data_IF_971242407658
#
_entry.id   IF_971242407658
#
_cell.length_a   1.000
_cell.length_b   1.000
_cell.length_c   1.000
_cell.angle_alpha   90.00
_cell.angle_beta   90.00
_cell.angle_gamma   90.00
#
_symmetry.space_group_name_H-M   'P 1'
#
loop_
_entity.id
_entity.type
_entity.pdbx_description
1 polymer ?
#
# COMPACT_ATOMS: atom_id res chain seq x y z
N UNK A 1 -6.03 20.28 0.85
CA UNK A 1 -5.59 18.85 0.86
C UNK A 1 -4.37 19.01 0.20
N UNK A 2 -3.14 19.00 0.94
CA UNK A 2 -1.87 19.23 0.59
C UNK A 2 -1.41 18.15 0.29
N UNK A 3 -2.00 17.38 0.82
CA UNK A 3 -0.87 15.74 0.03
C UNK A 3 -1.66 15.13 -0.75
N UNK A 4 -2.56 15.56 -1.40
CA UNK A 4 -3.26 15.22 -2.57
C UNK A 4 -2.50 15.88 -3.70
N UNK A 5 -2.36 17.59 -3.70
CA UNK A 5 -1.54 17.94 -4.47
C UNK A 5 -0.38 18.00 -4.75
N UNK A 6 0.49 17.18 -3.86
CA UNK A 6 1.78 17.07 -3.98
C UNK A 6 1.82 15.32 -4.78
N UNK A 7 1.24 14.36 -4.31
CA UNK A 7 0.96 13.25 -5.58
C UNK A 7 0.31 14.20 -7.07
N UNK A 8 -0.23 14.66 -6.84
CA UNK A 8 -0.67 15.27 -8.27
C UNK A 8 0.61 15.81 -8.95
N UNK A 9 1.23 16.38 -8.53
CA UNK A 9 3.01 17.38 -8.76
C UNK A 9 3.87 16.04 -9.40
N UNK A 10 3.83 15.09 -8.49
CA UNK A 10 4.60 13.84 -8.83
C UNK A 10 3.86 12.77 -9.83
N UNK A 11 2.97 13.46 -10.49
CA UNK A 11 2.10 12.81 -11.21
C UNK A 11 1.46 10.86 -10.95
N UNK A 12 1.14 11.05 -9.50
CA UNK A 12 0.05 9.86 -8.69
C UNK A 12 -0.90 9.81 -8.93
N UNK A 13 -1.85 9.16 -9.33
CA UNK A 13 -3.47 9.56 -9.23
C UNK A 13 -3.44 7.81 -8.16
N UNK A 14 -4.41 8.67 -7.53
CA UNK A 14 -5.30 7.42 -6.69
C UNK A 14 -6.50 6.48 -7.55
N UNK A 15 -5.94 5.39 -7.15
CA UNK A 15 -7.40 5.15 -8.26
C UNK A 15 -9.00 4.88 -7.03
N UNK A 16 -9.38 4.40 -7.57
CA UNK A 16 -11.10 4.31 -7.10
C UNK A 16 -11.20 3.10 -6.35
N UNK A 17 -11.03 2.76 -4.86
CA UNK A 17 -11.19 1.58 -3.84
C UNK A 17 -12.18 1.33 -4.25
N UNK A 18 -13.48 1.65 -3.83
CA UNK A 18 -14.67 1.16 -4.47
C UNK A 18 -14.83 0.08 -5.46
N UNK A 19 -14.63 0.94 -6.45
CA UNK A 19 -14.73 -0.01 -7.67
C UNK A 19 -13.52 -1.00 -8.11
N UNK A 20 -12.35 -1.30 -7.40
CA UNK A 20 -11.62 -2.09 -7.15
C UNK A 20 -11.57 -2.93 -6.71
N UNK A 21 -11.94 -3.09 -5.41
CA UNK A 21 -12.57 -3.91 -4.29
C UNK A 21 -13.78 -4.38 -5.07
N UNK A 22 -14.68 -4.29 -5.47
CA UNK A 22 -15.72 -4.63 -6.27
C UNK A 22 -15.38 -5.70 -7.49
N UNK A 23 -14.59 -5.26 -8.10
CA UNK A 23 -13.72 -5.82 -9.43
C UNK A 23 -13.31 -7.26 -8.82
N UNK A 24 -12.82 -6.96 -7.91
CA UNK A 24 -11.80 -8.43 -7.12
C UNK A 24 -12.26 -8.97 -6.35
N UNK A 25 -13.39 -9.45 -6.12
CA UNK A 25 -14.58 -10.59 -5.17
C UNK A 25 -13.46 -12.03 -5.70
N UNK A 26 -12.12 -11.93 -4.65
CA UNK A 26 -11.61 -12.85 -4.50
C UNK A 26 -11.96 -14.51 -3.62
N UNK A 27 -13.20 -14.07 -2.95
CA UNK A 27 -13.82 -15.09 -1.89
C UNK A 27 -13.18 -15.19 -0.56
N UNK A 28 -12.21 -13.84 -0.52
CA UNK A 28 -11.26 -13.85 0.52
C UNK A 28 -12.53 -13.29 1.84
N UNK A 29 -12.31 -13.72 2.79
CA UNK A 29 -13.29 -12.70 4.23
C UNK A 29 -12.25 -11.70 4.87
N UNK A 30 -11.85 -10.88 4.17
CA UNK A 30 -11.54 -9.72 5.11
C UNK A 30 -11.92 -8.17 4.92
N UNK A 31 -11.58 -7.28 5.57
CA UNK A 31 -12.11 -5.72 5.55
C UNK A 31 -10.66 -5.47 4.82
N UNK A 32 -11.09 -4.00 3.82
CA UNK A 32 -9.85 -2.98 3.50
C UNK A 32 -9.08 -2.35 4.31
N UNK A 33 -9.91 -1.98 5.74
CA UNK A 33 -9.13 -1.29 6.69
C UNK A 33 -10.36 -1.62 8.31
N UNK A 34 -9.25 -1.28 9.17
CA UNK A 34 -10.27 -1.27 10.80
C UNK A 34 -9.61 0.09 11.16
N UNK A 35 -10.78 0.47 12.00
CA UNK A 35 -10.04 1.56 13.13
C UNK A 35 -10.08 0.87 14.90
N UNK A 36 -8.87 1.18 15.36
CA UNK A 36 -8.55 1.42 16.43
C UNK A 36 -8.65 2.55 17.36
N UNK A 37 -9.34 3.57 17.93
CA UNK A 37 -9.33 4.64 18.32
C UNK A 37 -8.69 5.81 17.36
N UNK A 38 -7.74 6.76 17.14
CA UNK A 38 -6.87 7.12 15.92
C UNK A 38 -6.57 6.14 15.16
N UNK A 39 -6.15 4.89 15.40
CA UNK A 39 -5.27 4.26 14.39
C UNK A 39 -5.96 3.29 13.05
N UNK A 40 -5.25 4.04 12.32
CA UNK A 40 -6.19 2.90 10.71
C UNK A 40 -4.98 1.75 10.61
N UNK A 41 -5.57 0.53 10.69
CA UNK A 41 -4.84 -0.62 9.97
C UNK A 41 -5.38 -0.76 8.66
N UNK A 42 -4.53 -1.12 7.99
CA UNK A 42 -4.96 -1.23 6.37
C UNK A 42 -4.48 -2.97 6.18
N UNK A 43 -5.70 -3.51 5.50
CA UNK A 43 -4.56 -5.02 4.92
C UNK A 43 -3.76 -4.38 3.67
N UNK A 44 -3.19 -5.81 3.75
CA UNK A 44 -2.14 -5.66 2.80
C UNK A 44 -2.36 -5.32 1.43
N UNK A 45 -1.88 -4.16 0.92
CA UNK A 45 -2.06 -3.79 -0.58
C UNK A 45 -0.18 -4.13 -1.77
N UNK A 46 -0.85 -4.28 -2.88
CA UNK A 46 0.15 -4.69 -3.57
C UNK A 46 -0.10 -3.51 -4.96
N UNK A 47 1.16 -3.25 -5.73
CA UNK A 47 1.10 -2.30 -7.07
C UNK A 47 0.04 -3.16 -8.14
N UNK A 48 -0.55 -1.51 -7.89
CA UNK A 48 -1.96 -1.14 -9.06
C UNK A 48 -1.31 -0.17 -9.72
N UNK A 49 -1.45 0.28 -10.99
CA UNK A 49 -1.43 1.23 -11.76
C UNK A 49 -2.69 1.11 -12.99
N UNK A 50 -3.22 1.99 -13.19
CA UNK A 50 -4.89 2.29 -14.08
C UNK A 50 -5.63 1.00 -14.08
N UNK A 51 -5.49 0.80 -12.49
CA UNK A 51 -6.60 -0.20 -12.18
C UNK A 51 -6.72 -1.86 -12.45
N UNK A 52 -4.85 -2.41 -13.06
CA UNK A 52 -4.16 -3.00 -13.26
C UNK A 52 -3.10 -3.85 -12.48
N UNK A 53 -2.95 -4.94 -12.23
CA UNK A 53 -1.44 -5.70 -11.26
C UNK A 53 -0.36 -4.86 -12.19
N UNK A 54 0.64 -4.02 -10.98
CA UNK A 54 1.68 -3.25 -11.72
C UNK A 54 3.48 -4.14 -11.62
N UNK A 55 4.49 -4.47 -12.32
CA UNK A 55 5.56 -5.10 -11.84
C UNK A 55 5.53 -6.09 -11.31
N UNK A 56 4.83 -7.52 -12.25
CA UNK A 56 4.82 -8.57 -11.39
C UNK A 56 5.84 -9.40 -11.51
N UNK A 57 6.22 -10.10 -10.85
CA UNK A 57 7.36 -11.24 -10.87
C UNK A 57 7.87 -11.32 -9.91
N UNK A 58 9.58 -12.11 -9.53
CA UNK A 58 9.99 -12.14 -8.86
C UNK A 58 11.38 -11.09 -9.02
N UNK A 59 11.72 -10.44 -7.61
CA UNK A 59 12.88 -9.40 -7.73
C UNK A 59 13.94 -10.29 -7.70
N UNK A 60 14.87 -9.67 -8.09
CA UNK A 60 16.73 -10.54 -8.42
C UNK A 60 16.29 -11.65 -9.17
N UNK A 61 15.52 -11.96 -10.09
CA UNK A 61 15.24 -13.14 -11.07
C UNK A 61 14.39 -12.38 -12.35
N UNK A 62 13.37 -12.04 -12.36
CA UNK A 62 12.87 -11.12 -13.63
C UNK A 62 12.61 -9.86 -13.76
N UNK A 63 12.70 -9.44 -12.21
CA UNK A 63 12.74 -7.78 -11.96
C UNK A 63 13.97 -7.26 -11.38
N UNK A 64 14.26 -6.18 -11.58
CA UNK A 64 15.66 -5.84 -11.11
C UNK A 64 15.33 -4.89 -9.84
N UNK A 65 16.03 -4.33 -8.77
CA UNK A 65 15.67 -3.96 -7.63
C UNK A 65 15.22 -2.77 -7.79
N UNK A 66 15.44 -1.49 -8.82
CA UNK A 66 14.98 0.06 -9.23
C UNK A 66 12.94 -1.11 -9.75
N UNK A 67 12.91 -2.01 -10.36
CA UNK A 67 11.90 -1.82 -10.29
C UNK A 67 11.15 -2.70 -9.08
N UNK A 68 11.64 -3.21 -8.67
CA UNK A 68 10.65 -3.38 -6.94
C UNK A 68 10.70 -2.14 -6.53
N UNK A 69 11.77 -1.28 -6.61
CA UNK A 69 11.40 -0.08 -5.66
C UNK A 69 10.03 0.44 -6.05
N UNK A 70 10.26 0.57 -7.47
CA UNK A 70 9.30 1.30 -8.07
C UNK A 70 7.55 0.25 -7.78
N UNK A 71 7.73 -0.78 -7.70
CA UNK A 71 6.85 -1.21 -7.52
C UNK A 71 6.20 -1.70 -5.71
N UNK A 72 7.29 -1.23 -4.78
CA UNK A 72 6.90 -0.70 -3.66
C UNK A 72 6.21 0.86 -3.22
N UNK A 73 6.71 1.41 -4.24
CA UNK A 73 6.13 2.96 -4.48
C UNK A 73 4.19 2.99 -4.95
N UNK A 74 4.26 1.81 -5.99
CA UNK A 74 3.11 2.12 -6.09
C UNK A 74 2.23 1.13 -5.16
N UNK A 75 2.53 -0.06 -4.66
CA UNK A 75 1.89 -0.96 -3.77
C UNK A 75 1.77 0.18 -2.67
N UNK A 76 2.50 1.28 -2.13
CA UNK A 76 2.03 2.28 -0.90
C UNK A 76 0.94 3.28 -1.14
N UNK A 77 1.20 3.68 -2.79
CA UNK A 77 0.07 4.58 -3.35
C UNK A 77 -1.50 3.91 -3.34
N UNK A 78 -1.59 2.27 -3.47
CA UNK A 78 -2.41 1.43 -3.26
C UNK A 78 -3.04 1.52 -1.54
N UNK A 79 -2.09 1.83 -0.99
CA UNK A 79 -2.50 1.96 0.47
C UNK A 79 -3.03 3.03 0.63
N UNK A 80 -2.45 4.36 0.22
CA UNK A 80 -2.99 5.87 0.27
C UNK A 80 -4.20 6.00 -0.51
N UNK A 81 -4.37 5.22 -1.26
CA UNK A 81 -5.80 5.41 -1.70
C UNK A 81 -7.24 4.95 -0.75
N UNK A 82 -6.30 3.59 -0.31
CA UNK A 82 -7.23 3.03 1.13
C UNK A 82 -7.36 3.88 2.04
N UNK A 83 -6.37 5.00 3.02
CA UNK A 83 -6.46 5.77 3.66
C UNK A 83 -7.35 7.05 2.90
N UNK A 84 -7.24 7.19 2.03
CA UNK A 84 -8.30 8.18 0.98
C UNK A 84 -9.81 7.79 1.06
N UNK A 85 -9.97 6.63 0.86
CA UNK A 85 -11.43 6.65 1.15
C UNK A 85 -11.55 6.34 2.52
N UNK A 86 -10.78 5.59 3.51
CA UNK A 86 -11.65 5.72 4.90
C UNK A 86 -11.21 7.01 5.49
N UNK A 87 -10.70 7.95 5.21
CA UNK A 87 -11.11 9.56 5.75
C UNK A 87 -10.96 10.55 5.40
N UNK A 88 -11.50 10.46 4.15
CA UNK A 88 -11.96 11.80 2.98
C UNK A 88 -10.80 12.64 2.37
N UNK A 89 -9.79 12.73 3.12
CA UNK A 89 -8.37 13.48 2.95
C UNK A 89 -7.17 12.86 3.84
N UNK A 90 -6.05 13.06 2.83
CA UNK A 90 -4.86 12.31 3.69
C UNK A 90 -3.98 13.40 4.39
N UNK A 91 -4.43 15.01 4.66
CA UNK A 91 -4.47 16.09 5.38
C UNK A 91 -4.47 15.04 6.57
N UNK A 92 -5.27 14.23 7.00
CA UNK A 92 -6.37 13.96 8.41
C UNK A 92 -4.74 12.93 8.69
N UNK A 93 -3.80 12.64 8.24
CA UNK A 93 -2.45 11.30 8.61
C UNK A 93 -1.81 12.40 9.70
N UNK A 94 -1.42 11.65 10.73
CA UNK A 94 -0.72 12.38 11.83
C UNK A 94 0.91 11.29 12.36
N UNK A 95 0.55 10.56 11.37
CA UNK A 95 2.17 9.79 11.40
C UNK A 95 1.61 8.44 10.88
N UNK A 96 2.77 8.20 10.15
CA UNK A 96 3.15 6.92 9.75
C UNK A 96 3.47 5.73 10.99
N UNK A 97 2.74 4.83 11.09
CA UNK A 97 3.44 4.08 12.80
C UNK A 97 3.85 2.72 12.41
N UNK A 98 3.47 2.38 11.27
CA UNK A 98 4.11 1.02 10.88
C UNK A 98 4.28 0.77 9.17
N UNK A 99 5.09 0.25 8.71
CA UNK A 99 5.06 -0.32 7.42
C UNK A 99 5.98 -1.94 7.85
N UNK A 100 4.85 -2.67 7.04
CA UNK A 100 5.58 -4.24 6.75
C UNK A 100 5.42 -4.43 5.27
N UNK A 101 7.07 -4.54 4.60
CA UNK A 101 7.08 -4.59 3.51
C UNK A 101 7.03 -6.08 3.21
N UNK A 102 6.70 -6.84 1.86
CA UNK A 102 7.07 -8.32 1.72
C UNK A 102 7.40 -8.32 0.42
N UNK A 103 8.32 -8.87 -0.24
CA UNK A 103 9.39 -8.74 -1.33
C UNK A 103 9.42 -10.01 -2.07
N UNK A 104 8.31 -10.82 -2.95
CA UNK A 104 8.24 -11.88 -3.93
C UNK A 104 10.02 -12.01 -4.38
N UNK A 105 10.57 -12.39 -3.63
CA UNK A 105 12.51 -12.31 -4.01
C UNK A 105 13.06 -13.38 -4.31
N UNK A 106 13.98 -13.72 -5.03
CA UNK A 106 15.19 -14.86 -5.81
C UNK A 106 15.85 -15.65 -4.29
N UNK A 107 15.71 -16.59 -4.35
CA UNK A 107 16.23 -17.21 -3.73
C UNK A 107 18.16 -16.45 -3.49
N UNK A 108 18.83 -16.37 -1.68
CA UNK A 108 19.35 -15.29 -1.75
C UNK A 108 19.61 -14.00 -1.70
N UNK A 109 18.65 -13.71 -2.57
CA UNK A 109 18.19 -12.50 -2.39
C UNK A 109 18.32 -11.45 -1.00
N UNK A 110 19.21 -10.33 -0.75
CA UNK A 110 19.47 -9.93 0.61
C UNK A 110 19.10 -8.34 0.50
N UNK A 111 18.08 -8.12 -0.55
CA UNK A 111 18.12 -6.40 -0.62
C UNK A 111 16.81 -6.09 -0.92
N UNK A 112 15.73 -6.35 0.07
CA UNK A 112 14.12 -6.25 0.66
C UNK A 112 14.45 -4.62 0.77
N UNK A 113 15.56 -4.30 1.54
CA UNK A 113 15.67 -2.69 2.55
C UNK A 113 15.13 -1.64 1.26
N UNK A 114 16.05 -1.97 0.40
CA UNK A 114 16.29 -0.94 -0.67
C UNK A 114 14.73 -1.45 -1.82
N UNK A 115 14.36 -2.53 -2.04
CA UNK A 115 13.53 -2.79 -2.42
C UNK A 115 12.14 -1.86 -1.86
N UNK A 116 12.00 -1.95 0.10
CA UNK A 116 10.93 -1.12 0.35
C UNK A 116 11.31 -0.14 0.57
N UNK A 117 12.28 0.63 0.01
CA UNK A 117 12.60 2.12 0.15
C UNK A 117 11.35 2.57 -0.61
N UNK A 118 11.37 2.65 -1.34
CA UNK A 118 9.90 3.14 -2.59
C UNK A 118 8.69 3.56 -1.64
N UNK A 119 8.24 2.39 -1.22
CA UNK A 119 7.69 2.82 -0.24
C UNK A 119 7.75 3.62 1.12
N UNK A 120 8.73 3.64 1.81
CA UNK A 120 8.70 4.59 2.70
C UNK A 120 9.46 5.77 2.14
N UNK A 121 10.32 6.17 1.18
CA UNK A 121 10.72 7.34 0.09
C UNK A 121 9.80 8.46 0.16
N UNK A 122 8.50 7.64 -0.92
CA UNK A 122 7.40 8.15 -1.22
C UNK A 122 6.48 8.54 0.27
N UNK A 123 6.29 8.16 1.35
CA UNK A 123 5.62 8.54 2.74
C UNK A 123 6.53 9.74 3.05
N UNK A 124 7.82 9.81 3.26
CA UNK A 124 8.99 10.86 2.92
C UNK A 124 8.51 11.82 2.50
N UNK A 125 8.27 11.88 1.62
CA UNK A 125 8.46 12.69 0.38
C UNK A 125 6.84 13.27 0.85
N UNK A 126 5.84 12.43 1.05
CA UNK A 126 4.70 13.08 1.08
C UNK A 126 4.34 14.08 2.64
N UNK A 127 4.66 13.04 3.59
CA UNK A 127 4.16 13.75 5.14
C UNK A 127 5.65 14.49 5.69
N UNK A 128 7.25 14.41 5.21
CA UNK A 128 8.44 14.56 6.02
C UNK A 128 8.34 13.77 6.73
N UNK A 129 8.45 14.62 8.24
CA UNK A 129 9.32 13.21 9.48
C UNK A 129 7.92 12.09 10.05
N UNK A 130 6.65 12.91 9.78
CA UNK A 130 5.58 12.55 9.99
C UNK A 130 5.60 10.67 8.93
N UNK A 131 6.06 11.37 8.19
CA UNK A 131 5.90 9.58 6.96
C UNK A 131 7.24 8.81 7.22
N UNK A 132 8.09 8.41 8.50
CA UNK A 132 8.60 7.99 8.65
C UNK A 132 7.85 6.99 9.88
N UNK A 133 7.95 5.37 9.43
CA UNK A 133 7.39 4.57 9.87
C UNK A 133 8.38 3.66 10.82
N UNK A 134 8.22 2.88 11.76
CA UNK A 134 8.87 1.47 11.99
C UNK A 134 8.77 0.66 10.92
N UNK A 135 9.98 -0.14 10.69
CA UNK A 135 9.79 -0.64 8.93
C UNK A 135 10.37 -2.31 9.63
N UNK A 136 9.62 -3.05 8.77
CA UNK A 136 9.88 -4.49 8.47
C UNK A 136 10.15 -4.64 6.82
N UNK A 137 11.16 -5.08 6.41
CA UNK A 137 11.50 -5.99 5.22
C UNK A 137 11.38 -7.50 4.46
N UNK A 138 10.94 -7.56 4.59
CA UNK A 138 10.80 -9.13 4.52
C UNK A 138 10.81 -10.05 2.94
N UNK A 139 11.79 -10.94 2.87
CA UNK A 139 11.27 -11.69 1.68
C UNK A 139 10.71 -13.07 1.48
N UNK A 140 9.96 -12.88 0.80
CA UNK A 140 8.91 -14.59 0.51
C UNK A 140 8.68 -15.08 -0.45
N UNK A 141 8.83 -16.22 -1.20
CA UNK A 141 8.76 -16.81 -2.25
C UNK A 141 7.48 -17.14 -2.94
N UNK A 142 7.02 -15.92 -2.84
CA UNK A 142 5.66 -16.06 -3.63
C UNK A 142 4.53 -15.00 -2.70
N UNK A 143 3.81 -13.77 -4.07
CA UNK A 143 2.72 -13.37 -3.76
C UNK A 143 1.74 -13.44 -4.28
N UNK A 144 0.37 -13.24 -4.09
CA UNK A 144 -1.00 -14.07 -4.61
C UNK A 144 -0.56 -12.85 -6.27
N UNK A 145 -1.21 -13.52 -7.30
CA UNK A 145 -1.11 -13.20 -8.37
C UNK A 145 0.38 -12.64 -9.05
N UNK A 146 1.29 -13.59 -8.33
CA UNK A 146 2.75 -13.33 -8.68
C UNK A 146 3.28 -11.84 -8.39
N UNK A 147 2.21 -10.57 -7.61
CA UNK A 147 2.89 -9.82 -7.34
C UNK A 147 4.17 -9.60 -6.83
N UNK A 148 4.93 -8.59 -7.23
CA UNK A 148 6.71 -8.46 -6.69
C UNK A 148 6.49 -7.90 -4.85
N UNK A 149 5.53 -6.82 -4.54
CA UNK A 149 5.52 -6.43 -3.55
C UNK A 149 4.31 -6.17 -2.96
N UNK A 150 4.24 -6.52 -1.79
CA UNK A 150 2.85 -5.95 -0.65
C UNK A 150 3.42 -5.11 0.16
N UNK A 151 2.63 -4.18 0.60
CA UNK A 151 2.92 -3.47 1.70
C UNK A 151 1.65 -3.46 2.92
N UNK A 152 1.63 -3.61 4.23
CA UNK A 152 0.88 -3.38 5.22
C UNK A 152 1.55 -1.92 5.55
N UNK A 153 0.59 -1.23 5.73
CA UNK A 153 0.25 0.25 6.25
C UNK A 153 -0.74 0.45 7.50
N UNK A 154 0.03 0.81 9.01
CA UNK A 154 -1.02 1.09 9.60
C UNK A 154 -0.85 2.92 10.11
N UNK A 155 -1.80 3.86 10.18
CA UNK A 155 -1.25 5.00 10.49
C UNK A 155 -2.36 5.62 11.49
N UNK A 156 -1.70 6.64 12.44
CA UNK A 156 -2.24 7.42 13.24
C UNK A 156 -2.98 8.81 12.72
N UNK A 157 -4.56 9.38 12.99
CA UNK A 157 -4.93 10.08 12.08
C UNK A 157 -5.67 11.07 13.29
N UNK A 158 -6.13 12.03 12.55
CA UNK A 158 -7.44 13.12 13.37
C UNK A 158 -8.45 13.52 13.14
N UNK A 159 -9.09 13.97 13.70
CA UNK A 159 -10.74 14.02 13.28
C UNK A 159 -11.31 12.58 13.70
N UNK A 160 -12.73 13.29 13.12
CA UNK A 160 -13.93 12.40 13.66
C UNK A 160 -14.63 11.86 11.97
N UNK A 161 -15.27 10.61 12.28
CA UNK A 161 -16.00 10.10 10.85
C UNK A 161 -14.68 9.49 10.26
N UNK A 162 -14.98 8.13 9.92
CA UNK A 162 -14.12 6.87 9.33
C UNK A 162 -14.98 6.41 8.45
N UNK A 163 -15.19 6.70 6.96
CA UNK A 163 -16.02 5.46 6.17
C UNK A 163 -15.92 4.11 6.61
N UNK A 164 -17.19 3.33 6.67
CA UNK A 164 -17.04 1.92 6.87
C UNK A 164 -16.28 1.52 5.81
N UNK A 165 -15.18 0.23 6.29
CA UNK A 165 -14.54 -0.71 5.79
C UNK A 165 -15.32 -1.10 4.53
N UNK A 166 -14.39 -1.31 3.39
CA UNK A 166 -15.34 -2.42 2.31
C UNK A 166 -14.72 -4.02 2.62
N UNK A 167 -16.19 -4.78 2.80
CA UNK A 167 -15.69 -6.12 2.96
C UNK A 167 -15.42 -6.97 1.63
N UNK A 168 -14.22 -7.88 1.61
CA UNK A 168 -14.85 -8.94 0.50
C UNK A 168 -15.31 -10.41 1.05
N UNK A 169 -16.78 -9.73 1.47
CA UNK A 169 -17.33 -10.71 1.58
C UNK A 169 -18.36 -11.62 0.42
N UNK A 170 -18.18 -11.29 -1.02
CA UNK A 170 -19.05 -11.54 -1.84
C UNK A 170 -18.68 -12.79 -2.14
N UNK A 171 -19.36 -13.95 -1.76
CA UNK A 171 -19.21 -15.53 -2.73
C UNK A 171 -20.18 -15.01 -3.41
N UNK A 172 -19.84 -14.98 -4.58
CA UNK A 172 -20.78 -15.92 -5.39
C UNK A 172 -20.78 -17.39 -5.57
N UNK A 173 -22.28 -17.62 -4.74
CA UNK A 173 -22.46 -19.09 -4.81
C UNK A 173 -22.65 -19.61 -6.04
#
# INVERSE_FOLDING_TARGET
>A
MIIEKKLDALGLTLFDVDRQYRANASGARFMSHLTVNNVLYLSGTTPVKDGAPHLTGVVGAELSIEQGYEAARYALLSSLAVVKYALGDLDRVQQAVQLIGFVNSAPGFAQQPRVINGATDLLVELYGDRGKPTRAAIGCQGLALNHSVEVVLTVLFSGDGVTPPLARDHYVK
#
